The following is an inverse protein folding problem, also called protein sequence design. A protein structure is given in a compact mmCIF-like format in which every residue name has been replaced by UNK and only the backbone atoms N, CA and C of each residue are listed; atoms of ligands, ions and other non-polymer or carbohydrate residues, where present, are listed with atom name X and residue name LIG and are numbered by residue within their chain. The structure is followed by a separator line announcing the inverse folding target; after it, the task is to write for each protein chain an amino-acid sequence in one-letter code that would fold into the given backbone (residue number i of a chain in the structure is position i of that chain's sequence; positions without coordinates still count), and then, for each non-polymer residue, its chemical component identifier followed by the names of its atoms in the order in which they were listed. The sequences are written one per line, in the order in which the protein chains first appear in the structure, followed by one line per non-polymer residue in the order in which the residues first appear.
data_IF_918127020713
#
_entry.id   IF_918127020713
#
_cell.length_a   1.000
_cell.length_b   1.000
_cell.length_c   1.000
_cell.angle_alpha   90.00
_cell.angle_beta   90.00
_cell.angle_gamma   90.00
#
_symmetry.space_group_name_H-M   'P 1'
#
loop_
_entity.id
_entity.type
_entity.pdbx_description
1 polymer ?
#
# COMPACT_ATOMS: atom_id res chain seq x y z
N UNK A 1 26.15 -47.19 -3.04
CA UNK A 1 25.71 -46.74 -3.96
C UNK A 1 24.68 -46.02 -2.65
N UNK A 2 25.15 -44.95 -2.93
CA UNK A 2 24.87 -43.71 -1.75
C UNK A 2 23.77 -42.89 -2.87
N UNK A 3 22.22 -42.41 -2.40
CA UNK A 3 21.35 -41.84 -3.67
C UNK A 3 20.95 -40.42 -2.17
N UNK A 4 21.92 -39.59 -2.80
CA UNK A 4 21.81 -38.21 -2.28
C UNK A 4 20.55 -37.65 -2.88
N UNK A 5 19.43 -37.66 -1.69
CA UNK A 5 18.17 -36.65 -1.84
C UNK A 5 18.45 -35.27 -1.79
N UNK A 6 18.34 -35.09 -3.01
CA UNK A 6 18.44 -32.99 -2.67
C UNK A 6 17.20 -32.81 -2.37
N UNK A 7 16.41 -32.28 -1.03
CA UNK A 7 15.17 -32.12 -0.93
C UNK A 7 15.69 -30.24 -0.43
N UNK A 8 14.88 -29.35 -1.65
CA UNK A 8 15.27 -28.09 -1.37
C UNK A 8 13.89 -27.28 -1.56
N UNK A 9 13.78 -27.35 -0.11
CA UNK A 9 14.00 -25.50 -0.04
C UNK A 9 12.68 -24.45 -1.15
N UNK A 10 11.22 -24.73 -1.53
CA UNK A 10 10.65 -24.06 -2.17
C UNK A 10 9.52 -23.29 -1.22
N UNK A 11 9.83 -23.11 0.38
CA UNK A 11 8.88 -22.95 1.04
C UNK A 11 9.44 -21.55 1.66
N UNK A 12 9.75 -20.51 1.32
CA UNK A 12 10.06 -19.87 1.82
C UNK A 12 10.00 -18.22 1.18
N UNK A 13 8.84 -18.17 0.10
CA UNK A 13 8.43 -17.44 -1.04
C UNK A 13 6.90 -16.80 -0.41
N UNK A 14 6.49 -18.11 -0.12
CA UNK A 14 4.59 -17.77 0.20
C UNK A 14 4.63 -16.80 1.49
N UNK A 15 5.57 -16.74 2.24
CA UNK A 15 5.52 -15.90 4.16
C UNK A 15 5.91 -14.43 3.78
N UNK A 16 6.61 -14.52 2.48
CA UNK A 16 7.32 -13.08 2.28
C UNK A 16 6.20 -11.84 2.17
N UNK A 17 5.60 -12.39 1.10
CA UNK A 17 4.59 -10.78 0.65
C UNK A 17 3.52 -10.66 1.99
N UNK A 18 2.93 -11.26 2.32
CA UNK A 18 2.33 -11.07 4.06
C UNK A 18 3.17 -10.21 4.78
N UNK A 19 4.38 -10.63 5.36
CA UNK A 19 4.98 -10.36 6.17
C UNK A 19 5.53 -8.54 5.62
N UNK A 20 5.85 -8.45 4.56
CA UNK A 20 5.73 -7.16 4.16
C UNK A 20 5.07 -6.46 3.78
N UNK A 21 3.54 -7.26 3.66
CA UNK A 21 2.16 -6.25 3.82
C UNK A 21 2.04 -5.49 5.32
N UNK A 22 2.74 -6.45 6.21
CA UNK A 22 2.17 -5.89 7.38
C UNK A 22 3.17 -5.08 8.09
N UNK A 23 4.57 -5.00 8.03
CA UNK A 23 5.36 -3.97 7.94
C UNK A 23 4.62 -2.63 7.14
N UNK A 24 4.68 -2.71 5.68
CA UNK A 24 4.13 -1.70 5.28
C UNK A 24 2.79 -1.27 6.13
N UNK A 25 1.62 -2.00 6.87
CA UNK A 25 0.34 -1.60 7.48
C UNK A 25 1.17 -0.49 9.08
N UNK A 26 2.25 -1.43 9.41
CA UNK A 26 2.69 -0.63 10.63
C UNK A 26 3.05 1.03 9.97
N UNK A 27 3.80 1.02 8.76
CA UNK A 27 4.01 2.45 8.74
C UNK A 27 3.33 3.25 8.09
N UNK A 28 2.22 2.69 7.39
CA UNK A 28 0.87 3.34 7.25
C UNK A 28 0.10 4.02 8.45
N UNK A 29 0.39 3.15 9.42
CA UNK A 29 -0.79 3.47 10.93
C UNK A 29 -0.01 4.95 11.02
N UNK A 30 1.59 4.88 11.22
CA UNK A 30 2.44 5.66 11.70
C UNK A 30 2.67 7.21 11.02
N UNK A 31 2.64 7.45 9.47
CA UNK A 31 2.87 7.84 9.07
C UNK A 31 2.16 8.62 8.04
N UNK A 32 1.06 7.91 7.76
CA UNK A 32 0.08 7.98 6.70
C UNK A 32 -1.64 8.12 7.05
N UNK A 33 -1.81 7.41 7.92
CA UNK A 33 -3.10 7.17 8.39
C UNK A 33 -3.96 8.30 9.09
N UNK A 34 -3.22 9.58 9.75
CA UNK A 34 -3.25 10.62 10.04
C UNK A 34 -4.32 11.86 9.18
N UNK A 35 -3.64 11.67 7.63
CA UNK A 35 -4.20 12.11 6.64
C UNK A 35 -5.15 10.92 5.54
N UNK A 36 -4.68 9.92 5.21
CA UNK A 36 -5.02 9.18 4.29
C UNK A 36 -6.34 8.24 5.08
N UNK A 37 -6.74 7.93 6.15
CA UNK A 37 -7.77 7.60 6.54
C UNK A 37 -7.17 5.97 6.79
N UNK A 38 -8.21 5.47 7.71
CA UNK A 38 -8.19 3.83 7.94
C UNK A 38 -8.22 2.72 6.76
N UNK A 39 -8.90 3.70 5.71
CA UNK A 39 -9.31 2.41 4.63
C UNK A 39 -8.85 3.50 3.52
N UNK A 40 -7.63 4.89 3.62
CA UNK A 40 -7.40 5.48 2.25
C UNK A 40 -8.02 6.09 1.43
N UNK A 41 -9.44 6.24 2.32
CA UNK A 41 -10.09 7.52 1.14
C UNK A 41 -9.93 8.95 1.43
N UNK A 42 -8.53 9.19 2.23
CA UNK A 42 -8.43 10.57 2.02
C UNK A 42 -9.15 11.52 3.31
N UNK A 43 -9.81 10.31 4.14
CA UNK A 43 -10.44 11.31 5.64
C UNK A 43 -10.14 10.81 6.48
N UNK A 44 -8.34 10.83 6.99
CA UNK A 44 -8.01 11.25 7.95
C UNK A 44 -8.26 12.24 8.44
N UNK A 45 -8.04 12.01 10.40
CA UNK A 45 -8.34 13.18 10.97
C UNK A 45 -7.57 14.29 10.77
N UNK A 46 -7.03 14.72 10.04
CA UNK A 46 -6.36 16.04 9.42
C UNK A 46 -6.69 16.34 8.33
N UNK A 47 -7.06 15.51 7.61
CA UNK A 47 -7.72 16.11 6.01
C UNK A 47 -8.52 17.03 5.79
N UNK A 48 -9.45 17.47 7.20
CA UNK A 48 -10.65 18.60 6.90
C UNK A 48 -9.52 19.91 6.72
N UNK A 49 -8.37 19.59 7.64
CA UNK A 49 -7.63 21.05 7.90
C UNK A 49 -6.89 21.41 6.47
N UNK A 50 -6.52 20.36 5.57
CA UNK A 50 -5.48 20.58 4.60
C UNK A 50 -6.20 21.00 3.39
N UNK A 51 -5.45 21.59 2.48
CA UNK A 51 -5.83 22.17 1.54
C UNK A 51 -4.89 22.45 0.16
N UNK A 52 -4.43 21.37 -0.94
CA UNK A 52 -5.87 20.63 -0.86
C UNK A 52 -5.93 19.14 0.02
N UNK A 53 -7.16 18.69 0.03
CA UNK A 53 -7.34 17.50 0.77
C UNK A 53 -6.87 16.06 0.39
N UNK A 54 -6.27 15.42 0.82
CA UNK A 54 -5.97 14.14 0.43
C UNK A 54 -7.01 13.38 -0.43
N UNK A 55 -6.70 12.88 -1.57
CA UNK A 55 -7.37 12.26 -2.47
C UNK A 55 -7.24 10.59 -1.94
N UNK A 56 -8.40 9.95 -2.29
CA UNK A 56 -8.82 8.58 -1.87
C UNK A 56 -8.15 7.75 -2.48
N UNK A 57 -7.33 6.73 -1.88
CA UNK A 57 -6.16 5.91 -2.26
C UNK A 57 -6.25 4.65 -3.26
N UNK A 58 -8.00 4.90 -2.38
CA UNK A 58 -8.64 3.25 -3.20
C UNK A 58 -9.37 3.77 -4.23
N UNK A 59 -9.43 4.42 -5.17
CA UNK A 59 -10.10 5.26 -6.06
C UNK A 59 -9.46 4.24 -7.34
N UNK A 60 -10.76 4.68 -8.50
CA UNK A 60 -9.80 3.89 -9.63
C UNK A 60 -8.74 4.57 -10.46
N UNK A 61 -8.54 6.13 -10.24
CA UNK A 61 -7.67 6.67 -10.78
C UNK A 61 -5.85 6.33 -10.19
N UNK A 62 -6.07 5.88 -8.86
CA UNK A 62 -5.11 5.60 -8.30
C UNK A 62 -4.74 4.36 -8.57
N UNK A 63 -5.71 3.24 -8.55
CA UNK A 63 -5.55 2.08 -9.14
C UNK A 63 -4.88 1.81 -10.55
N UNK A 64 -5.47 2.47 -11.63
CA UNK A 64 -4.88 3.07 -12.86
C UNK A 64 -3.55 3.03 -12.84
N UNK A 65 -2.47 3.81 -11.95
CA UNK A 65 -1.01 4.08 -11.65
C UNK A 65 -0.32 2.96 -11.34
N UNK A 66 0.79 2.67 -12.24
CA UNK A 66 1.56 2.07 -12.01
C UNK A 66 2.45 2.07 -10.86
N UNK A 67 2.51 1.28 -9.99
CA UNK A 67 3.81 0.85 -9.23
C UNK A 67 5.18 1.83 -8.84
N UNK A 68 5.75 2.36 -9.80
CA UNK A 68 6.79 2.90 -10.42
C UNK A 68 5.98 4.34 -9.80
N UNK A 69 5.02 4.91 -10.22
CA UNK A 69 4.39 6.19 -10.46
C UNK A 69 3.72 6.50 -8.99
N UNK A 70 3.66 5.29 -8.16
CA UNK A 70 3.03 5.50 -6.92
C UNK A 70 4.43 5.39 -5.83
N UNK A 71 5.12 4.78 -6.10
CA UNK A 71 6.44 4.83 -5.63
C UNK A 71 7.19 6.30 -6.00
N UNK A 72 7.55 6.85 -6.62
CA UNK A 72 7.88 8.19 -6.97
C UNK A 72 6.91 9.36 -6.42
N UNK A 73 5.50 9.02 -6.25
CA UNK A 73 4.90 9.60 -5.37
C UNK A 73 5.43 10.39 -3.60
N UNK A 74 4.93 8.67 -3.47
CA UNK A 74 5.26 8.51 -1.95
C UNK A 74 7.17 9.27 -1.81
N UNK A 75 8.27 9.02 -2.57
CA UNK A 75 9.62 9.51 -2.33
C UNK A 75 9.71 10.61 -2.35
N UNK A 76 9.07 11.16 -3.64
CA UNK A 76 9.51 12.81 -3.50
C UNK A 76 8.12 13.55 -3.01
N UNK A 77 6.93 13.06 -2.43
CA UNK A 77 5.98 14.01 -2.05
C UNK A 77 5.00 14.85 -2.92
N UNK A 78 4.27 15.23 -2.93
CA UNK A 78 3.47 16.14 -3.73
C UNK A 78 3.57 17.29 -3.76
N UNK A 79 4.28 18.51 -4.37
CA UNK A 79 4.55 19.79 -4.16
C UNK A 79 3.53 20.64 -4.15
N UNK A 80 3.11 21.43 -3.47
CA UNK A 80 2.06 22.43 -3.01
C UNK A 80 1.19 21.56 -2.44
N UNK A 81 1.36 20.23 -1.62
CA UNK A 81 0.54 19.67 -0.79
C UNK A 81 1.30 19.85 0.62
N UNK A 82 0.38 18.69 1.70
CA UNK A 82 0.92 18.49 2.70
C UNK A 82 2.11 17.39 2.66
N UNK A 83 1.60 16.32 1.89
CA UNK A 83 2.42 15.48 1.45
C UNK A 83 3.68 15.75 1.58
N UNK A 84 4.70 15.21 2.44
CA UNK A 84 5.92 15.21 2.15
C UNK A 84 6.90 14.49 1.48
N UNK A 85 7.97 14.60 0.88
CA UNK A 85 8.55 13.90 0.46
C UNK A 85 9.45 12.86 1.64
N UNK A 86 9.12 11.23 1.57
CA UNK A 86 9.60 10.21 2.49
C UNK A 86 10.73 9.22 2.17
N UNK A 87 11.50 9.68 0.87
CA UNK A 87 12.62 9.47 0.76
C UNK A 87 13.60 9.39 1.71
N UNK A 88 13.38 10.53 2.62
CA UNK A 88 14.72 11.22 3.85
C UNK A 88 14.08 10.64 5.42
N UNK A 89 13.24 9.82 5.18
CA UNK A 89 12.54 9.21 6.30
C UNK A 89 12.44 8.30 6.38
N UNK A 90 12.37 7.03 5.37
CA UNK A 90 11.67 5.89 4.65
C UNK A 90 13.15 5.36 4.01
N UNK A 91 13.18 4.13 4.55
CA UNK A 91 14.05 3.25 3.13
C UNK A 91 13.67 3.24 2.39
N UNK A 92 14.01 2.57 1.06
CA UNK A 92 13.51 2.50 -0.90
C UNK A 92 12.48 1.23 -0.31
N UNK A 93 12.77 0.51 0.70
CA UNK A 93 12.16 -0.91 1.01
C UNK A 93 10.61 -0.83 1.74
N UNK A 94 11.25 -0.13 3.16
CA UNK A 94 9.75 0.48 3.71
C UNK A 94 9.12 1.65 2.73
N UNK A 95 9.43 2.14 1.62
CA UNK A 95 8.33 2.53 0.78
C UNK A 95 7.72 1.53 0.48
N UNK A 96 8.50 0.71 -0.82
CA UNK A 96 7.90 -0.63 -1.19
C UNK A 96 6.71 -1.43 -0.06
N UNK A 97 6.93 -1.75 1.09
CA UNK A 97 5.94 -2.22 1.55
C UNK A 97 5.05 -1.44 2.09
N UNK A 98 5.05 -0.24 2.22
CA UNK A 98 3.97 0.96 2.27
C UNK A 98 3.30 0.96 1.09
N UNK A 99 3.49 0.74 -0.02
CA UNK A 99 2.75 0.73 -1.27
C UNK A 99 2.18 -0.58 -1.43
N UNK A 100 2.54 -2.04 -0.79
CA UNK A 100 2.48 -3.10 -0.88
C UNK A 100 0.91 -3.09 -0.11
N UNK A 101 1.17 -2.46 1.18
CA UNK A 101 -0.39 -2.12 2.29
C UNK A 101 -1.28 -1.45 1.49
N UNK A 102 -0.95 -0.26 0.78
CA UNK A 102 -1.84 0.87 0.02
C UNK A 102 -2.65 0.03 -1.20
N UNK A 103 -1.77 -0.94 -1.69
CA UNK A 103 -2.86 -2.01 -3.04
C UNK A 103 -3.46 -2.65 -2.27
N UNK A 104 -3.25 -3.33 -0.98
CA UNK A 104 -3.90 -4.46 -0.29
C UNK A 104 -5.43 -3.61 -0.22
N UNK A 105 -5.80 -2.21 0.31
CA UNK A 105 -6.72 -1.39 0.69
C UNK A 105 -8.05 -1.75 -0.14
N UNK A 106 -7.32 -1.68 -1.85
CA UNK A 106 -8.25 -1.76 -2.45
C UNK A 106 -9.45 -2.93 -2.25
N UNK A 107 -8.70 -4.46 -2.28
CA UNK A 107 -9.45 -5.36 -1.80
C UNK A 107 -10.68 -5.52 -0.53
N UNK A 108 -10.43 -4.57 0.53
CA UNK A 108 -11.03 -4.45 1.23
C UNK A 108 -12.60 -3.28 1.24
N UNK A 109 -11.95 -2.55 0.44
CA UNK A 109 -13.03 -1.50 0.02
C UNK A 109 -13.89 -1.74 -1.09
N UNK A 110 -13.97 -3.27 -1.67
CA UNK A 110 -14.81 -3.39 -2.45
C UNK A 110 -16.43 -3.64 -1.66
N UNK A 111 -17.50 -3.71 -1.88
CA UNK A 111 -18.75 -3.92 -1.53
C UNK A 111 -18.88 -5.46 -2.23
N UNK A 112 -18.90 -6.30 -1.26
CA UNK A 112 -18.90 -7.65 -1.79
C UNK A 112 -20.20 -8.00 -2.79
N UNK A 113 -19.90 -7.44 -4.01
CA UNK A 113 -22.06 -7.24 -4.95
C UNK A 113 -21.30 -8.90 -4.91
N UNK A 114 -23.08 -9.24 -4.58
CA UNK A 114 -22.97 -11.05 -5.37
C UNK A 114 -23.34 -10.70 -6.61
N UNK A 115 -22.56 -11.49 -7.41
CA UNK A 115 -22.10 -12.18 -8.78
C UNK A 115 -23.53 -12.41 -9.03
N UNK A 116 -23.93 -11.65 -10.19
CA UNK A 116 -25.40 -12.04 -10.71
C UNK A 116 -25.38 -13.72 -11.07
N UNK A 117 -26.49 -13.96 -11.22
CA UNK A 117 -26.75 -15.40 -11.27
C UNK A 117 -26.37 -15.71 -12.75
N UNK A 118 -25.51 -16.62 -12.69
CA UNK A 118 -25.34 -16.99 -14.09
C UNK A 118 -26.44 -17.19 -15.25
N UNK A 119 -26.79 -16.95 -16.57
CA UNK A 119 -27.98 -17.22 -17.23
C UNK A 119 -27.55 -18.34 -18.00
#
# INVERSE_FOLDING_TARGET
MATCVVLLAVTSIVAAVPAATERGKAIYQTRCLECHGVEGRGDGEKAPSLSPRPGSLVSAAISAKSDRDLLRIIQNGKPRTAMPAWKDILTETEIEEVLLYVRSLVHFSRPLTPSPPLQ
#
